data_IF_283711777875
#
_entry.id   IF_283711777875
#
_cell.length_a   1.000
_cell.length_b   1.000
_cell.length_c   1.000
_cell.angle_alpha   90.00
_cell.angle_beta   90.00
_cell.angle_gamma   90.00
#
_symmetry.space_group_name_H-M   'P 1'
#
loop_
_entity.id
_entity.type
_entity.pdbx_description
1 polymer ?
#
# COMPACT_ATOMS: atom_id res chain seq x y z
N UNK A 1 11.56 23.79 -10.74
CA UNK A 1 11.12 22.05 -11.78
C UNK A 1 12.52 21.43 -11.93
N UNK A 2 13.88 22.33 -11.47
CA UNK A 2 15.27 21.68 -11.31
C UNK A 2 14.97 20.16 -11.12
N UNK A 3 14.77 20.38 -9.60
CA UNK A 3 14.94 18.75 -8.86
C UNK A 3 14.41 17.50 -9.68
N UNK A 4 12.95 18.05 -10.19
CA UNK A 4 12.35 16.55 -10.81
C UNK A 4 13.42 16.24 -12.01
N UNK A 5 13.70 17.25 -12.85
CA UNK A 5 14.50 16.61 -14.14
C UNK A 5 15.77 16.68 -13.95
N UNK A 6 16.70 16.61 -13.01
CA UNK A 6 17.76 16.62 -12.67
C UNK A 6 18.08 15.33 -12.01
N UNK A 7 17.18 14.62 -11.22
CA UNK A 7 17.29 13.68 -10.84
C UNK A 7 16.01 12.44 -11.20
N UNK A 8 15.80 12.35 -12.60
CA UNK A 8 15.16 11.65 -13.76
C UNK A 8 13.73 11.06 -12.76
N UNK A 9 13.25 11.74 -11.89
CA UNK A 9 12.07 11.34 -11.18
C UNK A 9 10.48 10.99 -11.93
N UNK A 10 10.35 10.23 -12.08
CA UNK A 10 8.82 9.70 -13.25
C UNK A 10 8.03 8.91 -12.13
N UNK A 11 6.71 9.12 -12.28
CA UNK A 11 5.64 7.95 -11.87
C UNK A 11 5.97 6.85 -12.63
N UNK A 12 5.55 5.74 -11.49
CA UNK A 12 5.69 4.35 -11.86
C UNK A 12 4.48 4.11 -12.20
N UNK A 13 4.86 3.56 -13.27
CA UNK A 13 2.95 3.14 -14.89
C UNK A 13 3.32 1.64 -13.94
N UNK A 14 1.87 1.41 -14.45
CA UNK A 14 1.18 0.18 -15.07
C UNK A 14 0.77 -0.33 -13.27
N UNK A 15 0.47 0.69 -12.15
CA UNK A 15 0.12 0.62 -10.90
C UNK A 15 -0.68 1.86 -10.71
N UNK A 16 -1.71 1.30 -9.32
CA UNK A 16 -1.91 2.61 -9.05
C UNK A 16 -1.62 3.03 -7.51
N UNK A 17 -1.68 4.22 -6.69
CA UNK A 17 -0.85 5.04 -6.04
C UNK A 17 0.56 5.04 -5.87
N UNK A 18 0.93 5.34 -7.43
CA UNK A 18 2.54 5.80 -7.59
C UNK A 18 3.16 7.22 -6.84
N UNK A 19 2.05 7.60 -6.75
CA UNK A 19 2.66 9.14 -5.87
C UNK A 19 2.99 8.38 -4.88
N UNK A 20 2.89 7.58 -4.13
CA UNK A 20 3.48 7.16 -2.69
C UNK A 20 5.04 6.83 -3.19
N UNK A 21 5.73 6.25 -4.31
CA UNK A 21 7.04 6.18 -4.20
C UNK A 21 7.70 7.31 -4.73
N UNK A 22 7.31 8.26 -5.64
CA UNK A 22 7.60 9.16 -6.18
C UNK A 22 7.23 10.18 -5.18
N UNK A 23 6.12 10.41 -3.85
CA UNK A 23 6.57 11.38 -2.92
C UNK A 23 7.82 11.07 -1.91
N UNK A 24 8.51 9.74 -1.83
CA UNK A 24 9.51 9.63 -1.22
C UNK A 24 10.77 9.83 -1.92
N UNK A 25 10.74 9.30 -3.67
CA UNK A 25 11.71 10.26 -4.07
C UNK A 25 12.03 11.73 -4.00
N UNK A 26 10.75 12.50 -4.76
CA UNK A 26 10.85 13.83 -4.17
C UNK A 26 11.61 14.01 -2.72
N UNK A 27 11.42 13.43 -1.63
CA UNK A 27 11.72 13.82 -0.71
C UNK A 27 12.73 13.41 -0.49
N UNK A 28 13.68 12.59 -0.44
CA UNK A 28 14.83 12.24 -0.23
C UNK A 28 15.82 12.78 -1.50
N UNK A 29 15.23 13.37 -2.50
CA UNK A 29 16.22 14.31 -3.47
C UNK A 29 16.69 15.94 -3.25
N UNK A 30 15.07 15.95 -1.90
CA UNK A 30 15.14 17.63 -1.69
C UNK A 30 15.97 17.65 -1.00
N UNK A 31 17.23 18.81 -1.32
CA UNK A 31 18.46 19.90 -0.88
C UNK A 31 17.35 20.09 0.66
N UNK A 32 16.29 21.06 0.35
CA UNK A 32 15.96 21.69 1.63
C UNK A 32 14.17 21.24 1.35
N UNK A 33 13.63 20.94 2.93
CA UNK A 33 11.88 20.88 2.85
C UNK A 33 11.37 21.96 3.89
N UNK A 34 10.87 22.98 3.31
CA UNK A 34 9.69 24.00 3.67
C UNK A 34 8.83 23.14 4.41
N UNK A 35 8.04 23.72 5.86
CA UNK A 35 6.66 23.43 5.73
C UNK A 35 6.13 24.22 5.89
N UNK A 36 5.06 24.43 5.36
CA UNK A 36 3.80 25.75 5.22
C UNK A 36 2.65 25.42 5.85
N UNK A 37 2.01 26.09 6.58
CA UNK A 37 1.28 25.73 7.62
C UNK A 37 -0.45 26.90 7.36
N UNK A 38 -0.41 26.41 6.19
CA UNK A 38 -1.86 27.19 5.67
C UNK A 38 -2.70 26.29 4.66
N UNK A 39 -3.56 26.41 4.59
CA UNK A 39 -5.00 25.99 4.11
C UNK A 39 -5.16 25.30 2.67
N UNK A 40 -4.54 24.11 2.65
CA UNK A 40 -4.63 23.95 1.17
C UNK A 40 -5.85 23.54 0.61
N UNK A 41 -5.87 23.57 -0.90
CA UNK A 41 -7.47 22.76 -1.17
C UNK A 41 -7.27 21.77 -1.38
N UNK A 42 -8.19 21.04 -0.45
CA UNK A 42 -8.49 19.57 -0.58
C UNK A 42 -9.60 19.70 -1.76
N UNK A 43 -9.24 19.48 -3.16
CA UNK A 43 -10.17 18.80 -3.99
C UNK A 43 -10.54 17.15 -4.57
N UNK A 44 -11.42 16.85 -4.22
CA UNK A 44 -12.00 15.14 -4.58
C UNK A 44 -12.16 15.49 -6.01
N UNK A 45 -10.99 14.66 -7.01
CA UNK A 45 -12.09 14.14 -8.19
C UNK A 45 -12.76 13.17 -8.30
N UNK A 46 -14.05 13.66 -9.01
CA UNK A 46 -14.97 12.28 -9.04
C UNK A 46 -14.25 11.50 -10.18
N UNK A 47 -14.77 10.02 -10.07
CA UNK A 47 -13.59 9.35 -11.19
C UNK A 47 -12.31 9.25 -11.08
N UNK A 48 -11.60 9.53 -9.72
CA UNK A 48 -10.18 9.06 -9.61
C UNK A 48 -10.62 7.65 -9.43
N UNK A 49 -9.07 7.04 -10.21
CA UNK A 49 -9.32 5.40 -9.71
C UNK A 49 -8.45 5.44 -8.37
N UNK A 50 -8.07 6.09 -8.21
CA UNK A 50 -7.71 6.09 -6.77
C UNK A 50 -8.74 6.36 -5.24
N UNK A 51 -10.10 6.73 -5.99
CA UNK A 51 -11.40 7.19 -4.83
C UNK A 51 -12.05 5.67 -4.86
N UNK A 52 -12.24 5.82 -3.29
CA UNK A 52 -13.09 4.30 -2.79
C UNK A 52 -14.04 3.74 -3.44
N UNK A 53 -14.67 4.37 -3.97
CA UNK A 53 -16.26 4.12 -4.81
C UNK A 53 -15.83 3.48 -6.49
N UNK A 54 -14.57 3.46 -6.60
CA UNK A 54 -13.78 3.07 -8.10
C UNK A 54 -12.90 2.56 -7.22
N UNK A 55 -11.90 2.63 -6.48
CA UNK A 55 -10.46 1.82 -6.40
C UNK A 55 -10.79 0.22 -5.96
N UNK A 56 -12.08 -0.31 -5.91
CA UNK A 56 -12.31 -1.86 -5.24
C UNK A 56 -12.76 -2.21 -6.41
N UNK A 57 -13.53 -1.48 -7.33
CA UNK A 57 -13.50 -2.47 -8.79
C UNK A 57 -12.26 -2.22 -9.86
N UNK A 58 -11.51 -1.92 -9.32
CA UNK A 58 -9.79 -2.62 -10.27
C UNK A 58 -9.74 -3.74 -9.79
N UNK A 59 -9.01 -4.69 -11.19
CA UNK A 59 -8.36 -5.95 -11.15
C UNK A 59 -7.88 -6.22 -9.63
N UNK A 60 -7.84 -7.47 -9.43
CA UNK A 60 -7.38 -7.88 -8.08
C UNK A 60 -5.99 -8.16 -8.40
N UNK A 61 -5.56 -7.96 -9.62
CA UNK A 61 -4.00 -8.37 -9.75
C UNK A 61 -3.59 -6.81 -9.89
N UNK A 62 -3.84 -5.89 -10.42
CA UNK A 62 -4.00 -4.42 -10.41
C UNK A 62 -4.02 -3.75 -9.20
N UNK A 63 -4.95 -4.53 -8.35
CA UNK A 63 -4.45 -3.79 -7.09
C UNK A 63 -3.39 -4.53 -5.82
N UNK A 64 -3.27 -5.84 -5.90
CA UNK A 64 -1.95 -6.77 -6.03
C UNK A 64 -1.07 -5.72 -6.02
N UNK A 65 -0.62 -6.02 -7.29
CA UNK A 65 0.74 -5.79 -7.89
C UNK A 65 1.00 -4.30 -7.41
N UNK A 66 0.19 -3.07 -7.30
CA UNK A 66 0.24 -1.81 -6.79
C UNK A 66 0.83 -1.94 -5.31
N UNK A 67 0.22 -2.41 -4.46
CA UNK A 67 0.16 -2.30 -3.14
C UNK A 67 1.81 -2.77 -3.00
N UNK A 68 1.88 -4.15 -3.68
CA UNK A 68 3.37 -5.01 -3.29
C UNK A 68 4.40 -3.81 -3.81
N UNK A 69 4.26 -3.53 -5.24
CA UNK A 69 5.33 -2.35 -5.72
C UNK A 69 5.59 -1.52 -4.35
N UNK A 70 4.93 -0.80 -3.48
CA UNK A 70 4.68 -0.01 -2.59
C UNK A 70 5.38 -0.46 -1.77
N UNK A 71 4.97 -1.53 -1.20
CA UNK A 71 5.97 -2.35 -0.05
C UNK A 71 7.14 -2.57 -0.51
N UNK A 72 7.60 -3.02 -1.42
CA UNK A 72 8.37 -3.76 -1.67
C UNK A 72 9.41 -2.31 -1.68
N UNK A 73 9.18 -1.06 -2.33
CA UNK A 73 9.66 0.09 -2.48
C UNK A 73 10.33 0.34 -0.96
N UNK A 74 9.12 0.55 -0.02
CA UNK A 74 9.39 0.67 1.43
C UNK A 74 10.18 -0.23 2.03
N UNK A 75 9.91 -1.42 1.94
CA UNK A 75 11.21 -2.24 2.55
C UNK A 75 12.65 -1.80 2.18
N UNK A 76 12.83 -1.56 1.21
CA UNK A 76 14.15 -0.81 0.36
C UNK A 76 14.53 0.30 1.25
N UNK A 77 13.95 1.12 1.60
CA UNK A 77 14.34 2.12 2.07
C UNK A 77 14.75 2.12 3.75
N UNK A 78 14.02 0.42 4.63
CA UNK A 78 14.00 0.41 5.83
C UNK A 78 15.74 -0.14 5.75
N UNK A 79 15.84 -1.18 4.60
CA UNK A 79 16.86 -1.33 4.75
C UNK A 79 18.35 -0.76 4.58
N UNK A 80 18.47 0.47 4.25
CA UNK A 80 19.14 1.48 4.15
C UNK A 80 19.27 2.29 5.24
N UNK A 81 20.54 1.79 5.95
CA UNK A 81 20.91 2.30 7.26
C UNK A 81 21.44 3.69 7.41
N UNK A 82 21.53 4.41 6.45
CA UNK A 82 21.60 6.26 6.14
C UNK A 82 20.46 6.47 6.22
N UNK A 83 19.12 5.80 5.86
CA UNK A 83 17.70 6.63 6.36
C UNK A 83 16.90 6.46 7.62
N UNK A 84 17.82 5.84 8.73
CA UNK A 84 17.23 5.44 9.86
C UNK A 84 16.39 6.65 10.22
N UNK A 85 16.66 8.09 10.12
CA UNK A 85 15.88 9.24 10.63
C UNK A 85 14.23 8.86 10.38
N UNK A 86 13.95 8.29 8.77
CA UNK A 86 13.00 8.36 8.43
C UNK A 86 12.56 7.15 8.30
N UNK A 87 13.07 6.15 8.82
CA UNK A 87 12.35 4.64 9.39
C UNK A 87 10.99 4.93 10.00
N UNK A 88 10.42 5.64 11.20
CA UNK A 88 9.69 6.00 11.76
C UNK A 88 8.00 6.34 11.04
N UNK A 89 8.70 6.44 9.83
CA UNK A 89 7.47 7.67 8.46
C UNK A 89 7.37 6.59 7.70
N UNK A 90 8.47 5.76 7.35
CA UNK A 90 8.28 4.52 6.36
C UNK A 90 7.67 3.92 6.57
N UNK A 91 7.81 2.77 8.39
CA UNK A 91 7.16 2.08 8.56
C UNK A 91 5.61 2.33 9.04
N UNK A 92 5.08 3.41 9.55
CA UNK A 92 3.53 3.88 9.10
C UNK A 92 3.43 3.84 7.82
N UNK A 93 3.72 3.86 6.89
CA UNK A 93 3.22 3.91 5.21
C UNK A 93 3.23 2.67 4.84
N UNK A 94 4.18 1.93 5.40
CA UNK A 94 4.35 0.20 5.03
C UNK A 94 3.08 -0.39 6.18
N UNK A 95 2.77 0.05 6.71
CA UNK A 95 1.30 -0.23 7.76
C UNK A 95 0.39 -0.08 7.02
N UNK A 96 0.23 0.81 6.24
CA UNK A 96 -1.08 1.13 5.67
C UNK A 96 -1.48 0.28 4.25
N UNK A 97 -0.32 0.27 3.67
CA UNK A 97 0.13 -1.09 2.74
C UNK A 97 0.60 -1.98 2.44
N UNK A 98 0.76 -2.85 3.75
CA UNK A 98 1.19 -4.27 3.46
C UNK A 98 -0.35 -5.05 3.91
N UNK A 99 -1.28 -4.68 4.46
CA UNK A 99 -2.68 -4.98 4.38
C UNK A 99 -3.13 -5.75 3.01
N UNK A 100 -3.14 -4.90 1.96
CA UNK A 100 -3.59 -4.90 0.53
C UNK A 100 -3.55 -6.24 0.11
N UNK A 101 -1.99 -6.79 -0.25
CA UNK A 101 -1.22 -7.48 -0.93
C UNK A 101 -1.57 -8.79 -0.18
N UNK A 102 -1.72 -8.74 1.07
CA UNK A 102 -2.11 -10.09 1.65
C UNK A 102 -3.46 -10.31 1.67
N UNK A 103 -4.42 -9.51 1.68
CA UNK A 103 -6.04 -9.64 1.51
C UNK A 103 -6.41 -9.75 -0.24
N UNK A 104 -5.46 -9.36 -0.91
CA UNK A 104 -6.05 -10.01 -2.19
C UNK A 104 -5.16 -11.19 -2.68
N UNK A 105 -4.22 -11.57 -2.40
CA UNK A 105 -3.50 -12.96 -2.13
C UNK A 105 -4.77 -14.25 -0.86
N UNK A 106 -5.32 -13.59 -0.28
CA UNK A 106 -6.14 -14.35 0.50
C UNK A 106 -7.33 -15.13 -0.61
N UNK A 107 -8.04 -14.12 -1.80
CA UNK A 107 -8.90 -14.04 -2.69
C UNK A 107 -8.38 -14.76 -3.54
N UNK A 108 -7.28 -14.46 -3.55
CA UNK A 108 -6.63 -14.94 -5.01
C UNK A 108 -5.46 -15.69 -4.54
N UNK A 109 -4.78 -16.91 -3.98
CA UNK A 109 -3.71 -17.43 -3.97
C UNK A 109 -2.66 -17.65 -4.81
N UNK A 110 -2.90 -17.20 -6.21
CA UNK A 110 -2.18 -17.90 -7.62
C UNK A 110 -1.60 -16.33 -8.02
N UNK A 111 -1.76 -15.17 -6.93
CA UNK A 111 -1.28 -14.21 -7.33
C UNK A 111 0.57 -13.95 -7.01
N UNK A 112 0.67 -14.62 -5.53
CA UNK A 112 2.27 -15.05 -5.33
C UNK A 112 2.13 -16.14 -4.68
N UNK A 113 3.37 -16.50 -4.08
CA UNK A 113 3.92 -18.12 -3.14
C UNK A 113 3.40 -16.92 -1.86
N UNK A 114 2.67 -18.13 -1.17
CA UNK A 114 2.47 -17.79 0.13
C UNK A 114 3.95 -16.56 1.12
N UNK A 115 5.25 -17.61 0.75
CA UNK A 115 6.57 -17.33 1.61
C UNK A 115 6.85 -15.62 0.87
N UNK A 116 6.43 -15.29 -0.13
CA UNK A 116 6.82 -13.97 -0.53
C UNK A 116 5.99 -12.90 0.07
N UNK A 117 4.89 -13.24 0.74
CA UNK A 117 4.09 -11.89 1.75
C UNK A 117 4.48 -12.32 3.01
N UNK A 118 5.06 -13.48 3.46
CA UNK A 118 5.41 -13.58 5.06
C UNK A 118 6.64 -12.00 5.85
N UNK A 119 7.50 -11.83 4.93
CA UNK A 119 7.89 -10.36 4.66
C UNK A 119 7.08 -9.08 5.75
N UNK A 120 5.63 -9.28 4.95
CA UNK A 120 5.23 -7.87 5.24
C UNK A 120 3.64 -8.15 6.55
N UNK A 121 3.63 -8.97 6.96
CA UNK A 121 3.18 -9.95 8.23
C UNK A 121 3.37 -8.68 9.21
N UNK A 122 4.68 -8.95 9.85
CA UNK A 122 4.99 -7.67 10.88
C UNK A 122 4.28 -6.57 10.56
N UNK A 123 3.86 -5.67 9.67
CA UNK A 123 3.44 -4.58 9.25
C UNK A 123 1.69 -4.55 8.92
N UNK A 124 1.26 -6.05 8.66
CA UNK A 124 0.03 -5.85 8.30
C UNK A 124 -0.74 -5.96 10.04
N UNK A 125 -1.93 -5.53 10.17
CA UNK A 125 -2.98 -5.69 10.93
C UNK A 125 -3.24 -7.06 11.17
N UNK A 126 -3.67 -6.90 12.51
CA UNK A 126 -3.81 -8.03 13.49
C UNK A 126 -4.93 -9.04 12.59
N UNK A 127 -6.13 -8.75 12.19
CA UNK A 127 -7.00 -9.43 11.87
C UNK A 127 -6.65 -10.36 10.67
N UNK A 128 -5.41 -9.91 9.48
CA UNK A 128 -5.01 -9.94 8.25
C UNK A 128 -3.92 -10.73 8.23
N UNK A 129 -2.85 -11.11 9.48
CA UNK A 129 -2.23 -12.00 9.93
C UNK A 129 -2.70 -13.02 10.38
N UNK A 130 -3.86 -13.24 11.15
CA UNK A 130 -4.71 -13.95 11.57
C UNK A 130 -5.19 -15.08 10.22
N UNK A 131 -5.40 -14.11 9.38
CA UNK A 131 -6.22 -15.19 8.01
C UNK A 131 -5.27 -15.63 7.18
N UNK A 132 -3.90 -15.08 7.32
CA UNK A 132 -2.76 -15.37 6.76
C UNK A 132 -2.17 -16.92 7.07
N UNK A 133 -2.39 -16.70 8.68
CA UNK A 133 -2.02 -18.22 9.42
C UNK A 133 -2.96 -18.67 9.27
N UNK A 134 -4.37 -18.58 9.14
CA UNK A 134 -5.63 -19.62 9.64
C UNK A 134 -6.51 -19.40 8.36
N UNK A 135 -6.67 -19.17 7.08
CA UNK A 135 -6.91 -19.01 5.96
C UNK A 135 -8.76 -19.24 5.69
N UNK A 136 -8.47 -20.73 6.10
CA UNK A 136 -9.83 -21.60 6.34
C UNK A 136 -10.95 -20.67 7.36
N UNK A 137 -10.49 -20.67 8.44
CA UNK A 137 -11.05 -19.74 10.02
C UNK A 137 -11.52 -18.76 9.06
N UNK A 138 -10.94 -17.85 8.17
CA UNK A 138 -11.18 -16.43 8.14
C UNK A 138 -12.24 -16.43 6.67
N UNK A 139 -11.89 -17.42 5.84
CA UNK A 139 -13.24 -17.48 5.14
C UNK A 139 -14.41 -18.00 5.67
N UNK A 140 -14.35 -19.23 6.62
CA UNK A 140 -16.08 -19.36 7.48
C UNK A 140 -16.22 -18.25 8.23
N UNK A 141 -15.50 -17.32 8.92
CA UNK A 141 -15.87 -16.27 9.59
C UNK A 141 -16.63 -14.98 8.60
N UNK A 142 -15.99 -15.05 7.49
CA UNK A 142 -16.54 -14.05 6.65
C UNK A 142 -17.93 -14.78 5.73
N UNK A 143 -18.08 -15.90 5.81
CA UNK A 143 -19.33 -16.46 5.22
C UNK A 143 -20.51 -16.64 6.51
N UNK A 144 -20.27 -16.70 7.52
CA UNK A 144 -21.01 -16.82 8.65
C UNK A 144 -21.17 -15.01 8.52
N UNK A 145 -20.67 -14.21 8.77
CA UNK A 145 -20.98 -12.73 8.98
C UNK A 145 -22.06 -12.43 7.81
N UNK A 146 -21.42 -12.70 6.76
CA UNK A 146 -22.54 -12.74 5.43
C UNK A 146 -24.11 -13.12 5.85
N UNK A 147 -23.98 -14.42 6.42
CA UNK A 147 -25.32 -15.11 6.12
C UNK A 147 -26.17 -14.25 7.83
N UNK A 148 -25.15 -13.48 8.76
CA UNK A 148 -25.42 -12.70 9.75
C UNK A 148 -26.66 -11.59 9.41
N UNK A 149 -25.55 -10.58 8.11
CA UNK A 149 -26.39 -9.55 7.61
C UNK A 149 -27.40 -9.58 6.75
N UNK A 150 -27.83 -11.14 6.29
CA UNK A 150 -28.74 -11.15 5.39
C UNK A 150 -28.73 -12.67 5.55
N UNK A 151 -29.96 -12.71 7.00
CA UNK A 151 -30.45 -13.93 7.31
C UNK A 151 -31.58 -14.06 5.99
N UNK A 152 -31.73 -15.47 5.23
CA UNK A 152 -32.88 -15.53 4.59
C UNK A 152 -33.62 -16.22 5.12
#
# INVERSE_FOLDING_TARGET
MKLVQDNDLRFIEGIINEDLIFGFQLFLAADKISFFDGVFLYRQRQGSISCIETFWKHPNDLIFKSYQTNCNYLLSLLDQQELIAIHPLVKRCLKSCAQAPVSCWLENPTLAKKQDLARLLPYAKLKTRLAYHFPFIAKYVQKLLRFLKNPK
#
